data_IF_404098818616
#
_entry.id   IF_404098818616
#
_cell.length_a   1.000
_cell.length_b   1.000
_cell.length_c   1.000
_cell.angle_alpha   90.00
_cell.angle_beta   90.00
_cell.angle_gamma   90.00
#
_symmetry.space_group_name_H-M   'P 1'
#
loop_
_entity.id
_entity.type
_entity.pdbx_description
1 polymer ?
#
# COMPACT_ATOMS: atom_id res chain seq x y z
N UNK A 1 -12.81 0.80 -3.72
CA UNK A 1 -13.27 0.46 -2.57
C UNK A 1 -12.67 1.04 -1.82
N UNK A 2 -14.01 1.98 -1.25
CA UNK A 2 -13.79 3.25 -0.45
C UNK A 2 -13.79 2.85 1.08
N UNK A 3 -13.92 1.44 1.42
CA UNK A 3 -14.01 0.78 2.58
C UNK A 3 -12.58 0.43 2.83
N UNK A 4 -11.90 0.04 2.01
CA UNK A 4 -10.40 0.41 1.83
C UNK A 4 -9.89 1.33 2.36
N UNK A 5 -9.80 2.62 1.28
CA UNK A 5 -9.18 3.37 1.76
C UNK A 5 -9.50 4.55 3.14
N UNK A 6 -10.77 4.35 3.43
CA UNK A 6 -11.21 4.90 4.54
C UNK A 6 -10.41 4.42 6.15
N UNK A 7 -9.66 3.26 5.88
CA UNK A 7 -9.12 2.23 6.76
C UNK A 7 -7.54 2.58 6.76
N UNK A 8 -6.94 2.99 5.64
CA UNK A 8 -5.41 3.34 5.16
C UNK A 8 -5.25 4.17 6.46
N UNK A 9 -4.05 4.17 6.36
CA UNK A 9 -2.85 4.89 7.27
C UNK A 9 -2.27 6.12 6.53
N UNK A 10 -2.65 5.65 5.35
CA UNK A 10 -1.57 6.98 4.42
C UNK A 10 -2.14 6.46 2.76
N UNK A 11 -2.79 7.55 2.22
CA UNK A 11 -3.48 7.79 0.71
C UNK A 11 -3.08 8.99 -0.32
N UNK A 12 -2.45 8.09 -0.85
CA UNK A 12 -2.05 9.12 -2.26
C UNK A 12 -2.95 9.58 -3.37
N UNK A 13 -3.68 10.11 -3.55
CA UNK A 13 -4.34 10.58 -4.90
C UNK A 13 -4.19 11.24 -6.13
N UNK A 14 -3.68 10.21 -6.61
CA UNK A 14 -3.15 10.42 -7.86
C UNK A 14 -4.06 11.16 -9.04
N UNK A 15 -4.03 12.24 -10.02
CA UNK A 15 -4.61 12.62 -11.18
C UNK A 15 -4.05 14.12 -11.61
N UNK A 16 -4.78 15.06 -11.83
CA UNK A 16 -6.41 14.52 -11.37
C UNK A 16 -7.38 14.36 -13.11
N UNK A 17 -6.96 13.63 -13.11
CA UNK A 17 -7.35 12.85 -14.50
C UNK A 17 -6.51 11.07 -15.10
N UNK A 18 -6.48 10.70 -15.99
CA UNK A 18 -5.93 9.31 -16.60
C UNK A 18 -5.32 9.90 -18.31
N UNK A 19 -4.64 9.28 -18.02
CA UNK A 19 -3.50 9.34 -19.58
C UNK A 19 -2.35 10.48 -19.55
N UNK A 20 -2.60 11.53 -20.38
CA UNK A 20 -1.86 12.77 -20.48
C UNK A 20 -2.28 13.75 -19.13
N UNK A 21 -3.68 14.09 -18.85
CA UNK A 21 -3.62 15.03 -18.21
C UNK A 21 -3.48 14.16 -16.76
N UNK A 22 -3.24 13.21 -16.30
CA UNK A 22 -2.83 12.42 -14.86
C UNK A 22 -1.30 12.51 -14.59
N UNK A 23 -0.81 11.63 -13.31
CA UNK A 23 0.76 11.66 -13.38
C UNK A 23 0.93 12.57 -11.70
N UNK A 24 0.00 13.16 -11.37
CA UNK A 24 0.16 14.27 -11.10
C UNK A 24 0.10 13.72 -9.19
N UNK A 25 0.41 14.34 -8.08
CA UNK A 25 0.02 13.74 -6.79
C UNK A 25 -1.25 14.88 -6.44
N UNK A 26 -2.62 14.74 -6.35
CA UNK A 26 -3.84 15.49 -5.96
C UNK A 26 -3.34 16.08 -4.67
N UNK A 27 -3.18 15.25 -3.66
CA UNK A 27 -3.00 15.25 -2.39
C UNK A 27 -2.46 13.70 -1.66
N UNK A 28 -1.77 14.01 -0.52
CA UNK A 28 -1.02 12.29 0.48
C UNK A 28 -1.11 12.83 1.08
N UNK A 29 -2.19 12.06 2.18
CA UNK A 29 -1.90 11.80 3.83
C UNK A 29 -3.01 10.99 4.39
N UNK A 30 -3.74 11.51 5.52
CA UNK A 30 -4.41 10.81 5.94
C UNK A 30 -5.79 10.90 5.57
N UNK A 31 -6.91 9.36 5.26
CA UNK A 31 -7.94 9.93 4.51
C UNK A 31 -9.13 10.85 5.30
N UNK A 32 -8.59 11.26 6.05
CA UNK A 32 -9.77 12.74 6.54
C UNK A 32 -8.66 13.80 5.86
N UNK A 33 -7.51 13.88 5.72
CA UNK A 33 -7.15 14.83 4.77
C UNK A 33 -7.34 15.04 3.45
N UNK A 34 -7.03 13.83 2.93
CA UNK A 34 -7.58 13.95 1.37
C UNK A 34 -8.80 14.01 1.30
N UNK A 35 -9.98 13.57 2.07
CA UNK A 35 -11.43 14.19 2.07
C UNK A 35 -11.80 15.35 2.58
N UNK A 36 -11.16 16.64 2.92
CA UNK A 36 -10.89 17.42 3.14
C UNK A 36 -10.51 18.81 2.01
N UNK A 37 -10.30 17.72 0.91
CA UNK A 37 -9.30 18.32 -0.62
C UNK A 37 -10.17 18.54 -1.49
N UNK A 38 -10.87 19.50 -2.18
CA UNK A 38 -11.93 20.10 -3.15
C UNK A 38 -10.95 19.57 -4.31
N UNK A 39 -10.00 19.27 -4.66
CA UNK A 39 -9.26 18.88 -5.69
C UNK A 39 -9.98 17.58 -5.93
N UNK A 40 -9.84 16.74 -4.54
CA UNK A 40 -9.75 15.02 -5.08
C UNK A 40 -10.84 14.61 -5.40
N UNK A 41 -11.22 14.33 -6.42
CA UNK A 41 -12.56 13.59 -6.61
C UNK A 41 -12.71 11.97 -5.74
N UNK A 42 -11.32 11.72 -5.42
CA UNK A 42 -11.83 10.41 -4.36
C UNK A 42 -11.94 11.02 -2.75
N UNK A 43 -11.56 12.03 -2.35
CA UNK A 43 -11.83 12.70 -1.19
C UNK A 43 -13.40 13.05 -1.20
N UNK A 44 -14.04 13.62 -2.26
CA UNK A 44 -15.33 13.92 -2.41
C UNK A 44 -16.09 13.21 -2.30
N UNK A 45 -15.93 11.24 -3.01
CA UNK A 45 -16.27 10.36 -2.48
C UNK A 45 -16.42 9.54 -1.59
N UNK A 46 -15.08 9.97 -0.49
CA UNK A 46 -14.71 8.97 1.19
C UNK A 46 -15.56 9.83 1.97
N UNK A 47 -15.85 11.63 1.65
CA UNK A 47 -16.08 12.63 2.75
C UNK A 47 -17.39 12.28 3.12
N UNK A 48 -18.77 11.44 2.80
CA UNK A 48 -20.09 11.03 3.26
C UNK A 48 -19.58 9.36 3.90
N UNK A 49 -18.91 8.93 3.10
CA UNK A 49 -18.41 7.33 4.16
C UNK A 49 -17.75 7.78 5.29
N UNK A 50 -16.86 8.13 5.69
CA UNK A 50 -16.23 8.84 6.67
C UNK A 50 -17.07 9.65 7.68
N UNK A 51 -18.14 10.40 7.74
CA UNK A 51 -19.28 11.07 8.26
C UNK A 51 -20.42 9.75 9.23
N UNK A 52 -20.30 8.82 7.93
CA UNK A 52 -21.59 7.47 8.58
C UNK A 52 -20.49 7.23 9.42
N UNK A 53 -19.02 6.59 9.41
CA UNK A 53 -18.54 5.74 9.83
C UNK A 53 -18.07 6.21 11.42
N UNK A 54 -18.27 7.76 11.51
CA UNK A 54 -18.29 8.51 13.03
C UNK A 54 -19.76 8.14 13.64
N UNK A 55 -20.60 8.84 12.52
CA UNK A 55 -22.38 8.25 13.73
C UNK A 55 -22.35 6.92 14.10
N UNK A 56 -21.88 5.94 13.40
CA UNK A 56 -22.08 4.45 13.58
C UNK A 56 -20.76 4.17 15.01
N UNK A 57 -20.23 4.96 14.99
CA UNK A 57 -19.22 4.88 15.93
C UNK A 57 -19.83 5.10 17.24
N UNK A 58 -20.15 6.81 17.28
CA UNK A 58 -20.88 7.15 18.44
C UNK A 58 -22.19 6.55 18.83
N UNK A 59 -22.70 6.13 17.82
CA UNK A 59 -24.33 5.51 18.20
C UNK A 59 -23.66 4.10 19.07
N UNK A 60 -22.59 3.56 18.97
CA UNK A 60 -22.07 1.88 19.17
C UNK A 60 -21.88 2.00 21.18
N UNK A 61 -20.77 3.40 21.11
CA UNK A 61 -20.38 4.14 22.38
C UNK A 61 -21.75 3.96 23.57
N UNK A 62 -23.01 3.64 22.95
CA UNK A 62 -24.34 3.63 24.31
C UNK A 62 -25.08 2.88 24.54
N UNK A 63 -24.24 1.83 23.62
CA UNK A 63 -24.84 0.58 23.51
C UNK A 63 -24.01 -0.66 24.69
N UNK A 64 -24.65 -0.82 25.78
CA UNK A 64 -24.08 -1.77 27.23
C UNK A 64 -23.73 -3.05 25.96
N UNK A 65 -22.07 -3.18 26.09
CA UNK A 65 -21.72 -4.25 26.21
C UNK A 65 -22.53 -5.82 26.24
N UNK A 66 -22.93 -6.61 26.42
CA UNK A 66 -23.91 -7.90 26.34
C UNK A 66 -22.62 -8.69 26.80
N UNK A 67 -22.36 -9.35 27.97
CA UNK A 67 -21.19 -10.21 28.22
C UNK A 67 -21.25 -11.40 27.37
N UNK A 68 -19.89 -11.38 26.70
CA UNK A 68 -19.77 -12.57 25.85
C UNK A 68 -19.58 -13.36 26.63
N UNK A 69 -20.39 -14.58 26.69
CA UNK A 69 -19.84 -15.96 27.63
C UNK A 69 -18.42 -16.16 27.26
N UNK A 70 -17.82 -16.36 28.40
CA UNK A 70 -16.38 -17.25 28.30
C UNK A 70 -16.41 -18.40 27.98
N UNK A 71 -16.28 -18.76 26.61
CA UNK A 71 -15.37 -20.48 26.33
C UNK A 71 -14.48 -20.44 27.38
N UNK A 72 -14.08 -21.86 28.01
CA UNK A 72 -12.72 -21.96 28.59
C UNK A 72 -11.60 -21.96 27.55
N UNK A 73 -10.82 -20.91 27.36
CA UNK A 73 -9.77 -20.99 26.65
C UNK A 73 -8.56 -21.65 27.43
N UNK A 74 -7.82 -22.73 27.06
CA UNK A 74 -6.74 -23.24 28.05
C UNK A 74 -5.14 -22.21 27.54
N UNK A 75 -5.55 -21.30 28.35
CA UNK A 75 -3.92 -20.51 28.38
C UNK A 75 -2.87 -21.02 28.34
N UNK A 76 -2.05 -21.32 27.98
CA UNK A 76 -0.62 -22.08 28.72
C UNK A 76 0.40 -20.45 29.20
N UNK A 77 0.18 -20.24 30.23
CA UNK A 77 1.13 -19.37 30.52
C UNK A 77 2.75 -19.16 30.23
N UNK A 78 2.63 -20.25 29.71
CA UNK A 78 4.22 -20.81 29.19
C UNK A 78 4.41 -20.01 27.74
N UNK A 79 3.23 -20.24 27.03
CA UNK A 79 3.32 -20.14 25.50
C UNK A 79 3.68 -18.62 25.52
N UNK A 80 2.80 -18.04 26.45
CA UNK A 80 2.81 -16.09 26.17
C UNK A 80 3.89 -15.69 26.60
N UNK A 81 4.53 -16.59 27.70
CA UNK A 81 6.22 -16.13 28.38
C UNK A 81 7.07 -15.95 26.90
N UNK A 82 6.90 -17.43 25.93
CA UNK A 82 7.86 -17.46 25.23
C UNK A 82 7.34 -16.52 23.83
N UNK A 83 6.33 -16.41 23.33
CA UNK A 83 6.02 -15.35 22.65
C UNK A 83 6.36 -13.76 23.05
N UNK A 84 6.13 -13.60 24.15
CA UNK A 84 6.94 -12.41 24.57
C UNK A 84 8.18 -12.59 24.30
N UNK A 85 8.98 -13.39 24.80
CA UNK A 85 10.40 -13.24 24.60
C UNK A 85 11.34 -13.23 23.26
N UNK A 86 10.33 -13.96 22.70
CA UNK A 86 10.62 -14.14 20.77
C UNK A 86 10.59 -12.59 20.28
N UNK A 87 9.08 -12.02 20.80
CA UNK A 87 8.80 -10.43 19.98
C UNK A 87 9.70 -9.76 20.40
N UNK A 88 10.01 -9.78 21.99
CA UNK A 88 11.23 -8.79 22.47
C UNK A 88 12.63 -9.00 21.84
N UNK A 89 12.56 -10.47 21.55
CA UNK A 89 13.92 -10.55 20.98
C UNK A 89 13.99 -10.08 19.36
N UNK A 90 12.96 -10.65 18.58
CA UNK A 90 12.89 -9.90 17.15
C UNK A 90 12.82 -8.06 17.20
N UNK A 91 12.01 -7.32 17.94
CA UNK A 91 12.04 -6.30 18.66
C UNK A 91 13.25 -5.30 19.15
N UNK A 92 14.38 -6.45 19.38
CA UNK A 92 16.21 -6.23 20.12
C UNK A 92 16.61 -5.99 18.88
N UNK A 93 16.58 -7.18 17.47
CA UNK A 93 17.23 -7.40 16.57
C UNK A 93 16.88 -5.84 15.78
N UNK A 94 15.98 -5.68 15.43
CA UNK A 94 15.12 -4.44 14.47
C UNK A 94 15.95 -2.98 15.24
N UNK A 95 16.98 -2.60 15.69
CA UNK A 95 17.40 -1.77 16.39
C UNK A 95 18.71 -0.54 15.30
N UNK A 96 18.10 -0.87 14.12
CA UNK A 96 18.39 0.03 13.31
C UNK A 96 17.23 0.95 12.78
N UNK A 97 16.78 2.16 13.32
CA UNK A 97 15.12 2.36 12.70
C UNK A 97 15.92 2.84 11.21
N UNK A 98 16.00 2.00 10.64
CA UNK A 98 15.44 2.82 9.50
C UNK A 98 15.15 3.70 8.92
N UNK A 99 15.40 4.46 7.66
CA UNK A 99 14.18 5.97 7.82
C UNK A 99 12.90 5.19 7.51
N UNK A 100 12.15 6.07 8.42
CA UNK A 100 10.65 5.89 9.20
C UNK A 100 9.65 5.97 7.77
N UNK A 101 10.20 6.41 6.90
CA UNK A 101 9.23 6.07 5.80
C UNK A 101 10.03 6.05 4.33
N UNK A 102 9.59 5.35 3.58
CA UNK A 102 10.00 5.07 1.78
C UNK A 102 9.84 6.39 1.04
N UNK A 103 11.23 7.25 0.77
CA UNK A 103 10.67 8.62 0.17
C UNK A 103 11.12 8.20 -1.44
N UNK A 104 9.98 8.80 -2.04
CA UNK A 104 10.38 8.77 -3.82
C UNK A 104 10.39 10.41 -4.15
N UNK A 105 11.10 10.55 -4.97
CA UNK A 105 11.58 11.74 -5.76
C UNK A 105 11.77 11.78 -6.88
N UNK A 106 10.89 12.55 -8.09
CA UNK A 106 11.63 12.70 -9.94
C UNK A 106 10.66 11.68 -9.88
N UNK A 107 9.89 10.62 -9.40
CA UNK A 107 9.07 9.56 -10.40
C UNK A 107 8.83 10.19 -11.80
N UNK A 108 9.24 9.54 -12.72
CA UNK A 108 8.70 9.60 -14.17
C UNK A 108 8.53 8.70 -15.10
N UNK A 109 8.51 7.62 -14.65
CA UNK A 109 7.86 6.23 -15.34
C UNK A 109 6.53 6.30 -16.02
N UNK A 110 6.61 6.29 -17.38
CA UNK A 110 5.08 6.28 -18.54
C UNK A 110 4.51 7.94 -17.73
N UNK A 111 3.30 7.56 -17.44
CA UNK A 111 2.73 9.20 -17.59
C UNK A 111 2.76 9.80 -16.34
N UNK A 112 3.95 9.51 -15.59
CA UNK A 112 4.28 9.83 -14.02
C UNK A 112 4.87 11.10 -14.10
N UNK A 113 4.21 12.81 -13.68
CA UNK A 113 5.11 13.93 -13.70
C UNK A 113 6.10 14.15 -12.88
N UNK A 114 6.94 13.82 -12.46
CA UNK A 114 8.54 14.15 -11.53
C UNK A 114 7.99 13.61 -9.97
N UNK A 115 7.02 12.87 -10.12
CA UNK A 115 6.34 12.27 -8.82
C UNK A 115 6.96 12.37 -7.58
N UNK A 116 6.66 13.30 -6.36
CA UNK A 116 7.18 13.13 -5.45
C UNK A 116 6.19 12.20 -4.47
N UNK A 117 6.83 11.62 -3.13
CA UNK A 117 6.13 10.52 -2.35
C UNK A 117 6.70 10.58 -0.89
N UNK A 118 6.15 10.17 0.10
CA UNK A 118 6.79 9.89 1.75
C UNK A 118 5.46 8.40 1.91
N UNK A 119 6.65 7.45 1.38
CA UNK A 119 4.92 6.45 2.24
C UNK A 119 5.61 5.65 3.59
N UNK A 120 4.98 6.31 4.51
CA UNK A 120 5.39 5.92 5.87
C UNK A 120 5.61 3.98 5.54
N UNK A 121 6.35 3.47 6.76
CA UNK A 121 6.77 2.18 6.61
C UNK A 121 6.10 1.32 7.84
N UNK A 122 6.03 0.42 7.87
CA UNK A 122 4.64 -0.21 8.84
C UNK A 122 3.49 -0.08 8.92
N UNK A 123 3.08 0.90 7.84
CA UNK A 123 1.43 1.45 7.58
C UNK A 123 1.16 1.26 6.62
N UNK A 124 -0.66 0.91 6.11
CA UNK A 124 -0.90 0.70 5.14
C UNK A 124 -1.13 1.77 4.35
N UNK A 125 -0.34 2.03 3.22
CA UNK A 125 -0.56 2.88 1.84
C UNK A 125 -1.60 2.69 0.72
N UNK A 126 -2.71 3.07 0.61
CA UNK A 126 -3.57 3.38 -0.46
C UNK A 126 -3.39 4.58 -1.56
N UNK A 127 -2.96 3.83 -2.63
CA UNK A 127 -3.17 4.62 -4.03
C UNK A 127 -4.24 4.49 -5.28
N UNK A 128 -4.97 5.72 -4.81
CA UNK A 128 -6.03 5.85 -5.60
C UNK A 128 -6.50 7.61 -6.74
N UNK A 129 -7.35 7.68 -7.03
CA UNK A 129 -7.00 8.32 -8.09
C UNK A 129 -8.40 7.45 -10.09
N UNK A 130 -8.17 8.25 -10.71
CA UNK A 130 -9.08 8.03 -11.92
C UNK A 130 -8.52 6.77 -12.63
N UNK A 131 -9.17 6.35 -13.30
CA UNK A 131 -8.01 5.18 -14.40
C UNK A 131 -7.20 5.95 -15.28
N UNK A 132 -5.66 5.04 -15.54
CA UNK A 132 -4.63 5.88 -16.30
C UNK A 132 -4.15 7.00 -15.31
N UNK A 133 -4.35 6.83 -13.98
CA UNK A 133 -3.81 8.41 -13.26
C UNK A 133 -2.44 8.14 -13.08
N UNK A 134 -2.13 7.03 -13.53
CA UNK A 134 -0.38 6.89 -12.88
C UNK A 134 -0.06 5.45 -11.52
N UNK A 135 -1.22 5.31 -11.07
CA UNK A 135 -1.51 4.32 -9.41
C UNK A 135 -0.27 3.08 -9.83
N UNK A 136 -0.39 2.17 -11.19
CA UNK A 136 0.23 1.63 -11.46
C UNK A 136 1.44 1.63 -11.77
N UNK A 137 1.77 3.12 -12.57
CA UNK A 137 2.98 3.56 -12.75
C UNK A 137 4.28 3.90 -11.49
N UNK A 138 3.33 4.23 -10.62
CA UNK A 138 4.29 4.84 -9.35
C UNK A 138 4.23 3.12 -8.25
N UNK A 139 3.28 2.31 -8.08
CA UNK A 139 3.52 1.03 -7.15
C UNK A 139 4.34 -0.17 -7.50
N UNK A 140 3.84 -0.42 -9.24
CA UNK A 140 4.56 -1.65 -9.75
C UNK A 140 5.40 -1.13 -10.79
N UNK A 141 5.46 -0.18 -11.39
CA UNK A 141 6.36 0.30 -12.48
C UNK A 141 7.77 1.12 -11.76
N UNK A 142 7.18 1.60 -10.69
CA UNK A 142 9.03 2.61 -9.97
C UNK A 142 8.92 1.56 -8.96
N UNK A 143 8.14 1.70 -7.81
CA UNK A 143 8.33 1.13 -6.51
C UNK A 143 9.01 -0.15 -6.56
N UNK A 144 7.87 -1.41 -7.15
CA UNK A 144 7.87 -2.73 -7.35
C UNK A 144 9.13 -2.41 -7.94
N UNK A 145 9.28 -2.46 -8.83
CA UNK A 145 10.72 -3.03 -10.10
C UNK A 145 12.11 -2.40 -9.39
N UNK A 146 11.71 -1.41 -9.12
CA UNK A 146 13.49 -0.69 -8.18
C UNK A 146 13.44 -1.50 -7.09
N UNK A 147 12.42 -1.98 -6.10
CA UNK A 147 13.06 -2.77 -4.96
C UNK A 147 13.15 -4.51 -5.55
N UNK A 148 12.74 -4.85 -6.62
CA UNK A 148 13.09 -6.17 -7.21
C UNK A 148 14.91 -5.96 -8.10
N UNK A 149 14.88 -5.41 -8.96
CA UNK A 149 16.16 -4.90 -9.21
C UNK A 149 16.99 -4.59 -8.13
N UNK A 150 17.16 -4.06 -7.06
CA UNK A 150 18.08 -3.81 -6.02
C UNK A 150 18.03 -5.24 -5.27
N UNK A 151 16.90 -6.07 -5.33
CA UNK A 151 17.35 -7.55 -4.89
C UNK A 151 18.36 -8.45 -5.57
N UNK A 152 18.09 -8.18 -6.91
CA UNK A 152 18.45 -9.51 -8.14
C UNK A 152 19.95 -8.52 -8.03
N UNK A 153 20.35 -7.35 -7.99
CA UNK A 153 21.60 -7.07 -7.68
C UNK A 153 22.51 -7.17 -6.47
N UNK A 154 21.96 -7.59 -5.42
CA UNK A 154 22.64 -8.13 -3.95
C UNK A 154 22.55 -9.52 -4.39
N UNK A 155 21.80 -10.38 -5.39
CA UNK A 155 22.88 -12.13 -5.45
C UNK A 155 23.84 -11.84 -5.95
N UNK A 156 24.14 -13.41 -5.79
CA UNK A 156 25.49 -13.38 -6.65
C UNK A 156 25.95 -13.43 -8.20
N UNK A 157 26.80 -13.34 -8.94
CA UNK A 157 26.81 -13.18 -10.58
C UNK A 157 26.44 -14.20 -10.81
N UNK A 158 26.54 -16.19 -10.14
CA UNK A 158 25.66 -16.93 -10.57
C UNK A 158 23.92 -17.12 -10.57
N UNK A 159 24.05 -16.31 -9.36
CA UNK A 159 22.41 -16.57 -9.25
C UNK A 159 21.28 -15.45 -10.35
N UNK A 160 22.44 -14.10 -10.82
CA UNK A 160 21.53 -13.44 -11.53
C UNK A 160 21.14 -13.82 -12.90
N UNK A 161 21.93 -14.74 -13.53
CA UNK A 161 21.66 -15.20 -14.60
C UNK A 161 20.92 -16.11 -14.74
N UNK A 162 20.32 -16.52 -13.37
CA UNK A 162 18.86 -17.30 -14.00
C UNK A 162 17.29 -16.29 -13.39
N UNK A 163 17.82 -14.98 -13.40
CA UNK A 163 16.74 -14.08 -12.52
C UNK A 163 16.84 -13.41 -13.65
N UNK A 164 15.58 -12.91 -14.51
CA UNK A 164 15.64 -11.72 -15.53
C UNK A 164 15.73 -10.46 -15.34
N UNK A 165 16.72 -9.58 -15.75
CA UNK A 165 16.79 -8.33 -15.57
C UNK A 165 15.91 -7.46 -15.71
N UNK A 166 15.47 -6.82 -14.53
CA UNK A 166 14.47 -5.90 -14.38
C UNK A 166 15.11 -4.48 -14.83
N UNK A 167 14.19 -3.81 -16.15
CA UNK A 167 14.68 -2.22 -16.19
C UNK A 167 14.82 -1.34 -15.32
N UNK A 168 15.74 -0.51 -15.31
CA UNK A 168 15.58 0.44 -14.04
C UNK A 168 14.82 1.58 -14.67
N UNK A 169 13.13 1.62 -13.56
CA UNK A 169 12.43 3.08 -13.80
C UNK A 169 13.22 4.64 -13.51
N UNK A 170 12.58 4.96 -14.24
CA UNK A 170 12.84 6.52 -14.23
C UNK A 170 12.71 7.50 -13.02
N UNK A 171 13.44 7.76 -12.19
CA UNK A 171 13.51 8.36 -10.80
C UNK A 171 14.61 9.19 -10.62
N UNK A 172 14.35 10.59 -9.94
CA UNK A 172 15.89 10.72 -9.54
C UNK A 172 16.25 9.99 -8.06
N UNK A 173 15.69 9.71 -7.22
CA UNK A 173 16.05 9.17 -6.48
C UNK A 173 14.71 8.25 -5.48
N UNK A 174 15.25 6.99 -5.12
CA UNK A 174 14.22 6.62 -4.40
C UNK A 174 15.06 5.84 -2.81
N UNK A 175 14.60 6.28 -1.57
CA UNK A 175 15.65 6.53 -0.13
C UNK A 175 14.49 5.04 0.80
N UNK A 176 14.93 4.29 1.60
CA UNK A 176 14.49 3.21 2.49
C UNK A 176 13.53 2.41 1.60
N UNK A 177 13.71 1.90 0.64
CA UNK A 177 13.14 0.87 0.14
C UNK A 177 13.64 -0.13 0.30
N UNK A 178 12.59 -1.31 0.67
CA UNK A 178 12.85 -2.46 1.19
C UNK A 178 13.02 -3.96 0.18
N UNK A 179 12.76 -4.95 0.58
CA UNK A 179 12.49 -5.64 -0.56
C UNK A 179 10.95 -6.05 -0.27
N UNK A 180 10.65 -5.87 -2.13
CA UNK A 180 9.52 -5.69 -2.13
C UNK A 180 8.70 -7.17 -3.00
N UNK A 181 7.61 -7.50 -2.71
CA UNK A 181 6.85 -8.71 -2.93
C UNK A 181 5.40 -8.37 -3.51
N UNK A 182 5.21 -8.66 -4.75
CA UNK A 182 3.74 -7.94 -5.49
C UNK A 182 2.61 -8.82 -5.84
N UNK A 183 1.69 -8.64 -5.25
CA UNK A 183 0.76 -9.88 -5.49
C UNK A 183 -0.14 -8.91 -6.38
N UNK A 184 -0.08 -9.46 -7.51
CA UNK A 184 -1.18 -9.17 -8.95
C UNK A 184 -2.38 -9.71 -8.73
N UNK A 185 -3.30 -9.28 -8.89
CA UNK A 185 -4.66 -9.65 -9.27
C UNK A 185 -4.87 -9.84 -10.72
N UNK A 186 -4.37 -10.81 -11.15
CA UNK A 186 -4.54 -11.83 -12.49
C UNK A 186 -6.60 -11.53 -13.01
N UNK A 187 -6.59 -11.08 -13.52
CA UNK A 187 -7.79 -11.30 -13.87
C UNK A 187 -7.99 -12.72 -14.72
N UNK A 188 -8.49 -13.23 -14.14
CA UNK A 188 -8.81 -15.06 -15.23
C UNK A 188 -9.08 -14.63 -16.73
N UNK A 189 -8.00 -14.56 -17.18
CA UNK A 189 -8.23 -14.17 -18.51
C UNK A 189 -8.95 -15.06 -19.08
N UNK A 190 -9.49 -15.10 -20.66
CA UNK A 190 -10.25 -16.16 -20.83
C UNK A 190 -9.38 -17.48 -21.31
N UNK A 191 -9.60 -18.27 -20.59
CA UNK A 191 -9.18 -19.73 -21.07
C UNK A 191 -9.74 -20.22 -22.45
N UNK A 192 -8.91 -20.07 -23.34
CA UNK A 192 -8.50 -20.30 -24.72
C UNK A 192 -9.75 -21.29 -25.15
N UNK A 193 -10.09 -22.34 -23.86
CA UNK A 193 -11.23 -22.88 -23.88
C UNK A 193 -12.95 -23.19 -24.15
N UNK A 194 -13.11 -21.88 -24.29
CA UNK A 194 -14.63 -21.36 -24.28
C UNK A 194 -14.97 -20.87 -25.45
N UNK A 195 -14.54 -21.52 -26.59
CA UNK A 195 -14.85 -21.62 -27.80
C UNK A 195 -15.82 -22.82 -27.46
N UNK A 196 -17.13 -22.48 -27.62
CA UNK A 196 -18.55 -23.21 -28.00
C UNK A 196 -18.19 -23.52 -29.22
N UNK A 197 -17.51 -25.19 -29.46
CA UNK A 197 -18.22 -25.58 -30.46
C UNK A 197 -19.31 -25.62 -30.77
N UNK A 198 -19.82 -25.04 -31.88
CA UNK A 198 -20.78 -25.40 -32.43
C UNK A 198 -20.50 -26.61 -33.73
#
# INVERSE_FOLDING_TARGET
NLDVVKRADHVIDLGPEGGAGGGYIVVEGTPEKVARTAASETGKALKPVLVQAKERASKNKTGKRRPVRKSPVVTPAAVERALKKSLTAIEKQSRDPGPSAMMVRGAAQHNLKQVNADLPRGAMTVCCGPSGSGKTSLAFDTLYAEGQRRYVESLSPYARQFVGQVPKPIFEKIEGLAPAVAIEQRSTGSTPRSTVGT
#
